data_IF_833976564487
#
_entry.id   IF_833976564487
#
_cell.length_a   1.000
_cell.length_b   1.000
_cell.length_c   1.000
_cell.angle_alpha   90.00
_cell.angle_beta   90.00
_cell.angle_gamma   90.00
#
_symmetry.space_group_name_H-M   'P 1'
#
loop_
_entity.id
_entity.type
_entity.pdbx_description
1 polymer ?
#
# COMPACT_ATOMS: atom_id res chain seq x y z
N UNK A 1 -0.85 -7.35 -3.20
CA UNK A 1 -1.53 -6.95 -3.92
C UNK A 1 -0.57 -6.82 -5.29
N UNK A 2 -0.29 -5.42 -5.24
CA UNK A 2 0.45 -5.23 -7.01
C UNK A 2 1.35 -5.73 -6.68
N UNK A 3 2.60 -6.26 -5.96
CA UNK A 3 4.07 -6.91 -6.25
C UNK A 3 3.64 -8.20 -6.68
N UNK A 4 2.12 -9.09 -6.45
CA UNK A 4 2.21 -10.53 -7.21
C UNK A 4 1.14 -10.25 -8.22
N UNK A 5 0.22 -9.24 -8.60
CA UNK A 5 -0.91 -9.18 -9.52
C UNK A 5 -0.70 -8.11 -10.84
N UNK A 6 0.54 -7.65 -10.15
CA UNK A 6 0.99 -6.05 -11.58
C UNK A 6 0.96 -6.83 -12.77
N UNK A 7 1.80 -7.61 -12.85
CA UNK A 7 1.97 -8.42 -14.36
C UNK A 7 0.90 -9.35 -14.77
N UNK A 8 -0.07 -9.22 -13.65
CA UNK A 8 -0.78 -10.70 -13.67
C UNK A 8 -1.60 -10.86 -15.18
N UNK A 9 -1.41 -12.34 -16.07
CA UNK A 9 -1.87 -12.53 -17.64
C UNK A 9 -3.45 -13.33 -17.78
N UNK A 10 -3.49 -13.79 -16.36
CA UNK A 10 -4.72 -14.63 -16.37
C UNK A 10 -4.79 -15.66 -15.81
N UNK A 11 -3.38 -16.46 -15.15
CA UNK A 11 -3.19 -17.25 -14.66
C UNK A 11 -2.88 -17.39 -13.84
N UNK A 12 -3.31 -17.81 -12.39
CA UNK A 12 -3.04 -18.12 -10.64
C UNK A 12 -2.57 -19.73 -10.95
N UNK A 13 -2.32 -20.08 -11.69
CA UNK A 13 -1.98 -21.42 -11.06
C UNK A 13 -3.27 -22.43 -10.00
N UNK A 14 -3.14 -23.47 -9.62
CA UNK A 14 -3.87 -24.53 -8.96
C UNK A 14 -4.11 -23.93 -7.36
N UNK A 15 -3.34 -23.29 -6.75
CA UNK A 15 -3.33 -23.01 -5.00
C UNK A 15 -2.95 -21.33 -5.47
N UNK A 16 -3.79 -20.25 -4.27
CA UNK A 16 -3.50 -19.52 -3.96
C UNK A 16 -1.85 -18.99 -3.36
N UNK A 17 -1.49 -18.01 -4.19
CA UNK A 17 -0.30 -17.50 -3.78
C UNK A 17 0.10 -17.31 -2.40
N UNK A 18 0.58 -17.34 -1.62
CA UNK A 18 1.40 -17.23 -0.51
C UNK A 18 1.37 -15.32 -0.14
N UNK A 19 0.72 -14.86 0.51
CA UNK A 19 1.04 -13.44 0.87
C UNK A 19 2.06 -12.71 1.00
N UNK A 20 2.76 -13.17 2.28
CA UNK A 20 3.72 -12.62 3.06
C UNK A 20 4.80 -12.76 2.89
N UNK A 21 4.74 -14.77 2.74
CA UNK A 21 5.97 -15.16 2.69
C UNK A 21 6.26 -15.24 1.05
N UNK A 22 5.21 -15.20 -0.15
CA UNK A 22 5.57 -14.82 -1.15
C UNK A 22 5.96 -13.19 -1.56
N UNK A 23 6.51 -12.66 -0.63
CA UNK A 23 7.04 -11.19 -1.07
C UNK A 23 8.47 -11.42 -1.79
N UNK A 24 8.18 -10.96 -3.03
CA UNK A 24 9.34 -10.78 -3.80
C UNK A 24 10.42 -9.59 -3.47
N UNK A 25 11.66 -9.56 -4.12
CA UNK A 25 12.28 -8.47 -3.96
C UNK A 25 12.37 -6.82 -4.53
N UNK A 26 11.18 -6.95 -5.96
CA UNK A 26 10.69 -6.05 -6.63
C UNK A 26 10.06 -5.27 -5.44
N UNK A 27 8.97 -5.80 -4.99
CA UNK A 27 7.96 -5.86 -3.94
C UNK A 27 8.18 -5.36 -2.77
N UNK A 28 9.45 -5.90 -2.14
CA UNK A 28 9.89 -5.13 -1.28
C UNK A 28 10.67 -4.36 -0.76
N UNK A 29 11.45 -3.80 -2.08
CA UNK A 29 11.95 -2.53 -2.88
C UNK A 29 10.86 -1.26 -2.84
N UNK A 30 9.87 -1.63 -3.57
CA UNK A 30 8.99 -0.49 -3.39
C UNK A 30 8.17 -0.20 -2.41
N UNK A 31 7.53 -1.39 -1.34
CA UNK A 31 6.81 -1.46 -0.33
C UNK A 31 8.49 -0.24 1.00
N UNK A 32 9.57 -0.66 0.52
CA UNK A 32 10.84 0.34 1.01
C UNK A 32 10.31 1.82 0.86
N UNK A 33 10.51 1.75 -0.23
CA UNK A 33 10.46 3.69 -1.20
C UNK A 33 9.71 3.95 -0.63
N UNK A 34 7.62 3.37 -0.62
CA UNK A 34 6.59 4.09 0.22
C UNK A 34 7.05 4.46 1.51
N UNK A 35 7.63 3.33 2.47
CA UNK A 35 7.83 4.04 3.63
C UNK A 35 8.65 5.10 3.91
N UNK A 36 9.99 5.35 2.96
CA UNK A 36 10.65 6.60 2.91
C UNK A 36 9.68 7.26 2.81
N UNK A 37 8.79 7.31 1.74
CA UNK A 37 7.94 8.96 1.23
C UNK A 37 7.39 8.89 2.48
N UNK A 38 6.81 7.99 3.16
CA UNK A 38 5.44 8.28 4.54
C UNK A 38 6.43 8.92 5.34
N UNK A 39 7.72 8.38 5.82
CA UNK A 39 8.63 8.86 7.10
C UNK A 39 9.06 10.77 6.09
N UNK A 40 9.16 10.76 4.98
CA UNK A 40 9.33 11.97 4.32
C UNK A 40 7.82 13.12 4.70
N UNK A 41 6.99 12.82 4.55
CA UNK A 41 5.66 13.05 5.16
C UNK A 41 5.51 13.74 6.30
N UNK A 42 5.64 12.41 7.21
CA UNK A 42 5.94 12.52 8.58
C UNK A 42 6.84 13.59 9.12
N UNK A 43 7.98 13.96 8.53
CA UNK A 43 8.63 14.94 8.51
C UNK A 43 8.28 16.46 8.56
N UNK A 44 7.74 16.27 7.36
CA UNK A 44 7.66 17.12 7.09
C UNK A 44 6.38 18.46 7.89
N UNK A 45 5.13 17.24 8.52
CA UNK A 45 4.11 17.81 9.01
C UNK A 45 4.57 18.78 9.85
N UNK A 46 5.91 17.56 10.83
CA UNK A 46 6.03 17.84 12.01
C UNK A 46 6.79 19.50 12.07
N UNK A 47 7.77 19.62 10.61
CA UNK A 47 8.01 20.87 10.53
C UNK A 47 6.98 22.21 10.40
N UNK A 48 6.14 21.74 9.78
CA UNK A 48 5.22 22.71 9.09
C UNK A 48 4.08 23.16 10.59
N UNK A 49 3.45 21.84 11.23
CA UNK A 49 2.61 22.11 12.43
C UNK A 49 3.21 22.29 13.76
N UNK A 50 4.60 22.28 14.17
CA UNK A 50 5.64 21.97 15.16
C UNK A 50 5.38 20.74 16.33
N UNK A 51 4.47 20.03 15.90
CA UNK A 51 3.79 18.82 16.93
C UNK A 51 4.81 17.93 16.41
N UNK A 52 5.28 17.17 17.69
CA UNK A 52 6.07 15.71 17.68
C UNK A 52 5.18 14.87 16.57
N UNK A 53 5.96 14.18 15.74
CA UNK A 53 5.19 13.01 14.98
C UNK A 53 6.65 12.01 14.50
N UNK A 54 7.82 12.55 15.56
CA UNK A 54 8.84 11.43 15.64
C UNK A 54 8.70 10.09 15.36
N UNK A 55 8.05 9.45 15.75
CA UNK A 55 7.01 8.10 15.86
C UNK A 55 6.97 7.35 14.78
N UNK A 56 6.65 8.26 13.70
CA UNK A 56 6.70 7.48 12.43
C UNK A 56 7.82 6.79 11.51
N UNK A 57 8.35 5.85 11.48
CA UNK A 57 9.37 5.27 11.40
C UNK A 57 9.21 4.32 9.96
N UNK A 58 10.55 4.38 9.51
CA UNK A 58 10.45 3.21 8.59
C UNK A 58 9.92 1.81 9.18
N UNK A 59 9.30 1.05 8.02
CA UNK A 59 8.27 -0.01 8.21
C UNK A 59 8.96 -1.22 8.64
N UNK A 60 10.41 -1.28 8.20
CA UNK A 60 11.07 -2.34 8.57
C UNK A 60 11.54 -2.24 10.32
N UNK A 61 11.91 -1.18 10.52
CA UNK A 61 12.14 -0.81 12.28
C UNK A 61 10.88 -1.22 13.18
N UNK A 62 9.86 -0.75 12.51
CA UNK A 62 8.42 -0.72 12.86
C UNK A 62 8.30 -2.70 13.08
N UNK A 63 8.41 -3.32 12.05
CA UNK A 63 7.83 -4.68 12.08
C UNK A 63 9.09 -5.07 13.37
N UNK A 64 10.39 -4.72 13.03
CA UNK A 64 11.19 -5.39 14.16
C UNK A 64 10.53 -4.93 15.95
N UNK A 65 10.23 -3.66 16.08
CA UNK A 65 9.85 -3.70 17.22
C UNK A 65 8.79 -4.30 17.68
N UNK A 66 7.70 -4.31 16.99
CA UNK A 66 6.81 -5.21 16.71
C UNK A 66 6.24 -6.30 17.15
N UNK A 67 7.26 -7.13 16.28
CA UNK A 67 7.04 -8.35 15.58
C UNK A 67 8.36 -9.58 16.12
N UNK A 68 9.57 -8.69 16.38
CA UNK A 68 11.00 -9.00 16.87
C UNK A 68 11.10 -10.46 17.00
N UNK A 69 10.04 -10.84 18.08
CA UNK A 69 10.09 -12.54 18.47
C UNK A 69 9.84 -13.05 17.51
N UNK A 70 8.96 -12.99 16.77
CA UNK A 70 8.40 -14.05 15.90
C UNK A 70 9.29 -13.89 14.33
N UNK A 71 10.61 -13.04 14.45
CA UNK A 71 11.26 -13.11 12.97
C UNK A 71 12.50 -13.61 13.46
N UNK A 72 12.74 -14.82 12.41
CA UNK A 72 13.90 -15.90 12.11
C UNK A 72 15.22 -14.49 11.93
N UNK A 73 14.36 -14.15 10.37
CA UNK A 73 15.82 -13.29 9.72
C UNK A 73 15.28 -12.00 9.45
N UNK A 74 16.07 -11.04 10.28
CA UNK A 74 16.18 -9.13 10.32
C UNK A 74 16.85 -9.18 9.67
N UNK A 75 17.84 -9.52 9.06
CA UNK A 75 18.66 -9.11 7.77
C UNK A 75 18.16 -7.58 6.81
N UNK A 76 16.94 -7.92 6.17
CA UNK A 76 16.02 -7.18 5.38
C UNK A 76 14.59 -7.11 5.59
N UNK A 77 13.88 -6.27 5.01
CA UNK A 77 12.54 -6.10 4.96
C UNK A 77 11.69 -7.26 4.44
N UNK A 78 12.43 -7.65 3.49
CA UNK A 78 11.96 -8.75 2.50
C UNK A 78 12.10 -10.04 3.59
N UNK A 79 13.34 -10.44 4.07
CA UNK A 79 13.21 -11.47 5.17
C UNK A 79 12.67 -11.03 6.37
N UNK A 80 12.65 -10.46 7.08
CA UNK A 80 11.59 -9.98 8.24
C UNK A 80 10.47 -10.57 7.70
N UNK A 81 9.51 -9.82 6.82
CA UNK A 81 8.47 -10.38 6.17
C UNK A 81 7.84 -12.05 6.41
N UNK A 82 8.82 -12.08 5.42
CA UNK A 82 9.22 -13.40 4.99
C UNK A 82 9.04 -14.80 6.29
N UNK A 83 9.93 -14.35 6.87
CA UNK A 83 10.54 -15.11 8.20
C UNK A 83 9.56 -14.78 9.66
N UNK A 84 8.01 -13.99 9.22
CA UNK A 84 7.73 -13.54 10.40
C UNK A 84 6.97 -15.12 11.06
N UNK A 85 6.85 -15.57 11.68
CA UNK A 85 5.86 -17.20 12.05
C UNK A 85 4.29 -16.45 11.73
N UNK A 86 3.44 -15.59 12.12
CA UNK A 86 2.49 -14.63 12.37
C UNK A 86 1.88 -15.14 10.81
N UNK A 87 3.00 -14.98 9.72
CA UNK A 87 2.63 -14.55 8.46
C UNK A 87 2.34 -15.78 7.43
N UNK A 88 2.87 -17.25 8.09
CA UNK A 88 3.26 -17.97 7.42
C UNK A 88 2.21 -18.77 6.71
N UNK A 89 1.04 -18.47 6.80
CA UNK A 89 -0.15 -19.72 5.98
C UNK A 89 -1.21 -18.46 5.44
N UNK A 90 -1.07 -17.05 5.15
CA UNK A 90 -1.96 -16.23 5.15
C UNK A 90 -1.35 -16.32 3.68
N UNK A 91 -2.59 -16.29 2.79
CA UNK A 91 -2.75 -16.84 0.78
C UNK A 91 -3.49 -15.22 0.43
N UNK A 92 -2.84 -15.25 -0.80
CA UNK A 92 -4.02 -14.16 -1.49
C UNK A 92 -5.02 -14.09 -1.54
N UNK A 93 -6.63 -13.31 -1.51
CA UNK A 93 -7.34 -13.46 -1.84
C UNK A 93 -7.55 -13.54 -3.56
N UNK A 94 -8.37 -14.67 -3.25
CA UNK A 94 -8.69 -15.13 -5.02
C UNK A 94 -9.98 -16.03 -4.76
N UNK A 95 -10.63 -15.79 -6.12
CA UNK A 95 -11.99 -16.07 -6.80
C UNK A 95 -11.76 -17.27 -7.14
N UNK A 96 -12.89 -18.78 -6.80
CA UNK A 96 -13.05 -19.52 -7.89
C UNK A 96 -14.23 -19.34 -8.69
N UNK A 97 -13.82 -19.05 -10.05
CA UNK A 97 -14.99 -19.19 -11.07
C UNK A 97 -15.86 -20.82 -11.08
N UNK A 98 -16.80 -20.74 -11.85
CA UNK A 98 -17.46 -22.27 -12.28
C UNK A 98 -16.49 -23.19 -13.08
N UNK A 99 -15.35 -22.46 -13.56
CA UNK A 99 -14.47 -23.52 -14.31
C UNK A 99 -13.44 -23.93 -13.34
N UNK A 100 -13.17 -23.23 -12.06
CA UNK A 100 -12.61 -24.20 -11.12
C UNK A 100 -10.79 -23.51 -11.02
N UNK A 101 -11.22 -21.81 -12.23
CA UNK A 101 -9.80 -21.38 -12.02
C UNK A 101 -9.91 -20.26 -11.00
N UNK A 102 -8.32 -20.59 -10.77
CA UNK A 102 -8.44 -18.99 -9.64
C UNK A 102 -8.22 -17.72 -10.31
N UNK A 103 -8.48 -16.85 -9.76
CA UNK A 103 -8.51 -15.13 -9.98
C UNK A 103 -8.33 -14.63 -8.83
N UNK A 104 -7.42 -13.43 -9.18
CA UNK A 104 -7.25 -12.53 -7.76
C UNK A 104 -8.52 -11.61 -7.88
N UNK A 105 -8.39 -11.90 -6.42
CA UNK A 105 -9.98 -10.82 -5.91
C UNK A 105 -9.59 -9.48 -5.81
N UNK A 106 -9.96 -8.72 -6.47
CA UNK A 106 -9.63 -7.19 -6.50
C UNK A 106 -10.67 -6.45 -5.74
N UNK A 107 -11.96 -7.33 -5.41
CA UNK A 107 -12.95 -6.52 -4.96
C UNK A 107 -12.42 -6.55 -2.60
N UNK A 108 -11.56 -7.68 -2.61
CA UNK A 108 -11.27 -7.65 -1.71
C UNK A 108 -10.53 -6.24 -0.43
N UNK A 109 -10.94 -6.18 0.70
CA UNK A 109 -10.48 -5.33 1.81
C UNK A 109 -9.24 -4.57 1.82
N UNK A 110 -8.28 -5.48 1.35
CA UNK A 110 -6.69 -4.62 1.28
C UNK A 110 -7.22 -3.59 0.30
N UNK A 111 -7.68 -3.40 -0.84
CA UNK A 111 -8.13 -2.70 -1.68
C UNK A 111 -8.98 -1.61 -1.53
N UNK A 112 -10.39 -2.26 -1.44
CA UNK A 112 -11.76 -1.25 -1.24
C UNK A 112 -11.55 -0.61 0.75
N UNK A 113 -10.90 -0.94 0.97
CA UNK A 113 -10.46 -0.30 2.94
C UNK A 113 -9.34 0.68 2.20
N UNK A 114 -7.98 0.04 2.64
CA UNK A 114 -6.67 0.62 2.64
C UNK A 114 -6.42 1.28 1.11
N UNK A 115 -6.95 1.78 0.53
CA UNK A 115 -6.73 2.72 -0.88
C UNK A 115 -7.29 3.69 -0.46
N UNK A 116 -9.02 3.78 -0.10
CA UNK A 116 -9.60 5.15 -0.21
C UNK A 116 -9.25 5.54 1.37
N UNK A 117 -9.48 5.11 2.03
CA UNK A 117 -9.35 5.28 3.97
C UNK A 117 -7.40 5.37 3.98
N UNK A 118 -6.70 4.85 3.28
CA UNK A 118 -5.49 5.22 3.90
C UNK A 118 -4.40 5.67 2.75
N UNK A 119 -4.12 4.98 2.05
CA UNK A 119 -3.24 5.45 0.71
C UNK A 119 -4.07 6.76 0.05
N UNK A 120 -5.12 7.21 -0.26
CA UNK A 120 -5.91 8.49 -0.68
C UNK A 120 -5.33 9.67 0.12
N UNK A 121 -5.74 9.25 1.56
CA UNK A 121 -5.22 9.99 2.67
C UNK A 121 -3.89 10.21 2.99
N UNK A 122 -3.29 9.21 2.97
CA UNK A 122 -1.23 9.56 2.97
C UNK A 122 -1.04 10.58 2.13
N UNK A 123 -1.39 10.47 0.85
CA UNK A 123 -1.69 11.09 -0.80
C UNK A 123 -1.57 12.66 -0.64
N UNK A 124 -2.87 12.74 -0.03
CA UNK A 124 -3.50 14.12 0.19
C UNK A 124 -2.63 14.94 1.23
N UNK A 125 -2.24 14.37 2.45
CA UNK A 125 -1.15 15.37 3.38
C UNK A 125 0.16 15.15 2.72
N UNK A 126 0.80 14.52 1.60
CA UNK A 126 1.68 14.62 0.67
C UNK A 126 1.21 16.01 0.13
N UNK A 127 0.42 16.06 -0.44
CA UNK A 127 0.21 17.40 -1.20
C UNK A 127 0.00 18.67 -0.30
N UNK A 128 -0.49 18.27 0.64
CA UNK A 128 -0.23 19.73 2.13
C UNK A 128 0.93 19.90 2.23
N UNK A 129 2.01 19.24 2.42
CA UNK A 129 3.14 19.48 3.00
C UNK A 129 4.11 19.44 1.84
N UNK A 130 3.51 19.69 0.41
CA UNK A 130 4.35 19.67 -0.63
C UNK A 130 5.69 18.67 -0.35
N UNK A 131 5.68 17.11 -0.23
CA UNK A 131 6.21 16.26 -0.62
C UNK A 131 5.56 15.57 -1.93
N UNK A 132 6.66 15.25 -2.84
CA UNK A 132 6.80 14.66 -3.74
C UNK A 132 6.75 12.89 -3.58
N UNK A 133 5.94 11.56 -4.32
CA UNK A 133 5.29 11.00 -3.69
C UNK A 133 5.23 9.95 -5.12
N UNK A 134 5.89 9.73 -5.76
CA UNK A 134 6.57 9.26 -6.98
C UNK A 134 5.92 7.36 -6.90
N UNK A 135 6.19 6.89 -5.84
CA UNK A 135 5.83 5.20 -5.45
C UNK A 135 4.37 5.31 -5.02
N UNK A 136 4.05 5.84 -4.09
CA UNK A 136 2.51 6.24 -3.57
C UNK A 136 1.96 6.27 -5.17
N UNK A 137 1.80 7.17 -5.89
CA UNK A 137 1.33 7.93 -7.31
C UNK A 137 1.27 6.38 -8.15
N UNK A 138 2.68 5.71 -8.07
CA UNK A 138 2.93 4.46 -8.83
C UNK A 138 1.24 3.93 -8.60
N UNK A 139 1.65 2.88 -7.10
CA UNK A 139 0.84 2.00 -6.40
C UNK A 139 -1.13 2.61 -6.39
N UNK A 140 -1.16 4.04 -6.05
CA UNK A 140 -2.25 4.33 -6.13
C UNK A 140 -2.90 4.01 -7.83
N UNK A 141 -2.01 4.47 -9.09
CA UNK A 141 -2.30 4.32 -10.31
C UNK A 141 -2.83 2.86 -10.13
N UNK A 142 -2.14 1.87 -10.40
CA UNK A 142 -2.82 0.58 -9.97
C UNK A 142 -3.67 0.16 -9.48
N UNK A 143 -3.96 0.63 -8.24
CA UNK A 143 -4.83 0.04 -7.22
C UNK A 143 -6.02 0.69 -7.86
N UNK A 144 -6.40 1.60 -7.98
CA UNK A 144 -7.31 2.49 -8.85
C UNK A 144 -8.27 1.54 -9.97
N UNK A 145 -7.17 1.44 -10.86
CA UNK A 145 -7.62 0.90 -11.88
C UNK A 145 -8.36 -0.47 -11.69
N UNK A 146 -7.71 -1.27 -10.95
CA UNK A 146 -8.27 -2.85 -10.55
C UNK A 146 -9.61 -2.34 -9.82
N UNK A 147 -9.68 -1.61 -9.25
CA UNK A 147 -10.81 -1.19 -8.01
C UNK A 147 -12.21 -0.56 -9.37
N UNK A 148 -11.72 -0.17 -10.12
CA UNK A 148 -12.17 0.61 -10.94
C UNK A 148 -12.70 1.48 -11.09
N UNK A 149 -11.86 2.58 -9.97
CA UNK A 149 -11.89 3.71 -9.57
C UNK A 149 -11.38 4.89 -9.80
N UNK A 150 -11.44 6.02 -9.34
CA UNK A 150 -10.67 7.40 -9.93
C UNK A 150 -9.91 8.30 -8.76
N UNK A 151 -8.98 8.27 -8.28
CA UNK A 151 -9.07 9.09 -7.02
C UNK A 151 -7.84 9.77 -7.74
N UNK A 152 -6.70 9.35 -8.24
CA UNK A 152 -5.70 10.35 -8.95
C UNK A 152 -5.28 10.01 -10.24
N UNK A 153 -5.27 11.82 -10.41
CA UNK A 153 -5.52 12.25 -11.90
C UNK A 153 -4.48 13.46 -12.25
N UNK A 154 -3.57 13.08 -13.35
CA UNK A 154 -2.86 14.06 -13.24
C UNK A 154 -1.69 14.02 -12.24
N UNK A 155 -1.00 13.36 -11.49
CA UNK A 155 -0.80 12.96 -10.57
C UNK A 155 -1.06 14.32 -8.94
N UNK A 156 -2.76 14.44 -9.23
CA UNK A 156 -3.26 15.26 -8.38
C UNK A 156 -4.66 14.34 -7.87
N UNK A 157 -4.60 14.00 -6.41
CA UNK A 157 -5.94 13.89 -5.68
C UNK A 157 -7.44 14.47 -6.16
N UNK A 158 -7.68 14.35 -7.24
CA UNK A 158 -8.74 15.07 -8.04
C UNK A 158 -9.99 14.33 -8.78
N UNK A 159 -9.83 12.77 -8.57
CA UNK A 159 -10.39 11.81 -9.62
C UNK A 159 -11.81 12.07 -8.87
N UNK A 160 -12.99 11.83 -9.69
CA UNK A 160 -14.53 11.58 -9.29
C UNK A 160 -14.76 10.58 -8.40
N UNK A 161 -14.01 9.55 -7.73
CA UNK A 161 -14.54 9.09 -6.77
C UNK A 161 -13.37 9.84 -5.41
N UNK A 162 -13.12 10.86 -5.51
CA UNK A 162 -11.76 11.13 -4.32
C UNK A 162 -12.95 11.76 -2.94
N UNK A 163 -14.51 11.77 -3.14
CA UNK A 163 -15.58 12.52 -2.35
C UNK A 163 -15.60 10.99 -1.63
N UNK A 164 -15.36 9.34 -2.19
CA UNK A 164 -15.73 8.44 -1.14
C UNK A 164 -14.82 8.12 -0.30
N UNK A 165 -13.60 8.39 -0.73
CA UNK A 165 -12.72 8.30 0.13
C UNK A 165 -12.37 9.21 1.90
N UNK A 166 -11.55 8.87 2.27
CA UNK A 166 -11.47 8.71 4.14
C UNK A 166 -11.29 9.94 4.91
N UNK A 167 -11.31 11.29 3.72
CA UNK A 167 -10.91 12.26 4.38
C UNK A 167 -11.39 13.86 3.84
N UNK A 168 -11.09 14.77 3.74
CA UNK A 168 -11.74 16.02 3.04
C UNK A 168 -11.84 15.96 1.96
N UNK A 169 -12.80 15.73 1.35
CA UNK A 169 -13.04 15.78 -0.13
C UNK A 169 -12.98 18.04 -1.09
N UNK A 170 -13.13 18.94 0.08
CA UNK A 170 -13.26 20.06 -0.19
C UNK A 170 -11.19 19.92 -0.10
N UNK A 171 -10.64 19.52 0.61
CA UNK A 171 -9.37 19.78 1.33
C UNK A 171 -8.46 19.07 0.21
N UNK A 172 -9.08 18.01 -1.04
CA UNK A 172 -7.91 17.52 -1.25
C UNK A 172 -8.27 17.66 -2.79
N UNK A 173 -9.67 18.51 -3.59
CA UNK A 173 -9.80 18.59 -4.51
C UNK A 173 -9.08 20.10 -4.47
N UNK A 174 -8.54 20.47 -5.81
CA UNK A 174 -8.19 21.61 -6.37
C UNK A 174 -9.21 22.56 -7.00
N UNK A 175 -9.83 23.58 -5.86
CA UNK A 175 -10.39 24.43 -6.55
C UNK A 175 -9.86 25.76 -7.44
N UNK A 176 -9.70 24.56 -8.44
CA UNK A 176 -8.73 25.87 -9.86
C UNK A 176 -10.00 27.03 -9.84
#
# INVERSE_FOLDING_TARGET
>A
MYGQWKDWDGDTGDEPPLFYRGLTESAATLLSSIAEEIVKIASAVEIKTKEEISKVVHIHLWHLRRHGDDIVDRSTLKTAIQTNAAYQMIQHPVNSDGDGKLRPDFSCRYLTEDVPYGLVVIRGIAKLVGVHTPNIDLLLKWCQQKMGKEYLVNSKVQGKDVASSGGPSEIWADHT
#
